data_IF_186586554395
#
_entry.id   IF_186586554395
#
_cell.length_a   1.000
_cell.length_b   1.000
_cell.length_c   1.000
_cell.angle_alpha   90.00
_cell.angle_beta   90.00
_cell.angle_gamma   90.00
#
_symmetry.space_group_name_H-M   'P 1'
#
loop_
_entity.id
_entity.type
_entity.pdbx_description
1 polymer ?
#
# COMPACT_ATOMS: atom_id res chain seq x y z
N UNK A 1 -9.29 15.84 5.56
CA UNK A 1 -7.95 14.63 5.19
C UNK A 1 -8.56 13.00 5.72
N UNK A 2 -8.81 12.50 4.16
CA UNK A 2 -9.32 11.42 4.92
C UNK A 2 -7.82 10.17 5.37
N UNK A 3 -7.72 10.21 6.18
CA UNK A 3 -6.91 8.51 6.77
C UNK A 3 -6.93 7.64 6.04
N UNK A 4 -6.47 7.29 5.80
CA UNK A 4 -6.52 5.49 4.81
C UNK A 4 -5.91 4.74 5.93
N UNK A 5 -6.20 3.12 6.25
CA UNK A 5 -5.65 2.33 7.16
C UNK A 5 -5.25 1.07 6.11
N UNK A 6 -4.60 0.71 6.39
CA UNK A 6 -4.54 -1.05 5.97
C UNK A 6 -4.09 -2.28 7.35
N UNK A 7 -4.87 -3.33 7.29
CA UNK A 7 -4.49 -3.79 8.49
C UNK A 7 -3.66 -5.22 7.74
N UNK A 8 -2.71 -5.50 8.05
CA UNK A 8 -1.62 -6.81 7.81
C UNK A 8 -1.62 -7.52 8.79
N UNK A 9 -1.45 -9.52 8.31
CA UNK A 9 -1.13 -10.16 9.40
C UNK A 9 -0.11 -10.35 9.16
N UNK A 10 0.60 -9.99 10.76
CA UNK A 10 2.05 -10.04 10.80
C UNK A 10 2.74 -11.04 11.69
N UNK A 11 1.41 -12.18 11.71
CA UNK A 11 2.21 -13.71 11.93
C UNK A 11 3.16 -13.73 11.53
N UNK A 12 4.19 -14.25 12.74
CA UNK A 12 5.71 -14.96 11.87
C UNK A 12 6.50 -13.92 11.42
N UNK A 13 6.21 -12.72 11.37
CA UNK A 13 7.03 -11.63 10.26
C UNK A 13 8.51 -11.79 10.59
N UNK A 14 8.61 -12.33 11.68
CA UNK A 14 10.04 -12.28 11.32
C UNK A 14 10.75 -13.39 10.62
N UNK A 15 10.07 -14.43 10.08
CA UNK A 15 10.59 -15.49 9.00
C UNK A 15 10.36 -14.84 7.89
N UNK A 16 9.65 -13.42 7.76
CA UNK A 16 9.80 -13.08 6.45
C UNK A 16 11.05 -12.85 5.86
N UNK A 17 11.07 -13.22 4.52
CA UNK A 17 12.13 -13.42 3.83
C UNK A 17 13.30 -11.90 3.82
N UNK A 18 12.86 -10.55 4.04
CA UNK A 18 13.27 -9.71 4.39
C UNK A 18 13.79 -9.61 6.16
N UNK A 19 12.96 -10.36 7.27
CA UNK A 19 13.39 -10.41 8.04
C UNK A 19 14.50 -10.66 8.70
N UNK A 20 14.71 -11.63 7.68
CA UNK A 20 16.26 -12.89 7.56
C UNK A 20 17.52 -12.06 7.42
N UNK A 21 16.64 -11.08 6.54
CA UNK A 21 18.00 -9.92 5.93
C UNK A 21 18.46 -8.84 6.58
N UNK A 22 18.08 -9.03 7.51
CA UNK A 22 18.18 -7.35 8.91
C UNK A 22 20.06 -7.57 9.18
N UNK A 23 20.39 -9.13 9.05
CA UNK A 23 21.93 -8.57 9.15
C UNK A 23 22.80 -8.41 8.24
N UNK A 24 22.41 -8.41 6.89
CA UNK A 24 23.54 -7.60 5.82
C UNK A 24 23.05 -7.25 4.45
N UNK A 25 21.73 -6.50 4.27
CA UNK A 25 21.14 -5.53 2.91
C UNK A 25 21.13 -4.19 3.26
N UNK A 26 21.39 -3.71 2.33
CA UNK A 26 20.56 -2.47 1.81
C UNK A 26 19.35 -2.05 2.02
N UNK A 27 18.52 -0.81 2.40
CA UNK A 27 16.94 -0.70 2.66
C UNK A 27 16.52 -0.73 1.04
N UNK A 28 16.82 -2.07 0.61
CA UNK A 28 15.32 -2.01 -0.90
C UNK A 28 13.94 -2.34 -0.25
N UNK A 29 13.41 -1.89 -0.87
CA UNK A 29 11.88 -2.20 -1.02
C UNK A 29 11.32 -3.50 -0.61
N UNK A 30 10.83 -3.79 0.93
CA UNK A 30 10.59 -5.06 0.82
C UNK A 30 8.74 -5.76 0.76
N UNK A 31 8.82 -6.59 0.06
CA UNK A 31 7.40 -7.41 -0.65
C UNK A 31 6.63 -7.70 0.45
N UNK A 32 5.31 -7.03 1.25
CA UNK A 32 4.54 -8.02 2.24
C UNK A 32 4.25 -9.53 1.63
N UNK A 33 4.93 -10.78 2.05
CA UNK A 33 4.29 -12.45 1.38
C UNK A 33 3.24 -12.37 1.15
N UNK A 34 2.29 -12.84 -0.03
CA UNK A 34 0.69 -13.21 -0.20
C UNK A 34 -0.07 -12.99 0.92
N UNK A 35 0.17 -14.16 1.48
CA UNK A 35 -0.33 -14.73 3.09
C UNK A 35 -0.67 -13.29 4.09
N UNK A 36 0.28 -12.42 3.86
CA UNK A 36 0.31 -11.16 5.18
C UNK A 36 -0.34 -9.77 4.34
N UNK A 37 -0.40 -9.83 3.17
CA UNK A 37 -1.18 -8.95 2.72
C UNK A 37 -2.98 -8.42 2.81
N UNK A 38 -3.04 -7.11 3.25
CA UNK A 38 -4.68 -7.10 3.26
C UNK A 38 -4.87 -6.33 1.54
N UNK A 39 -6.78 -7.14 1.78
CA UNK A 39 -6.99 -6.97 0.55
C UNK A 39 -8.20 -5.59 0.64
N UNK A 40 -8.24 -4.95 1.85
CA UNK A 40 -8.80 -3.78 2.40
C UNK A 40 -8.79 -2.77 2.74
N UNK A 41 -8.67 -1.76 2.33
CA UNK A 41 -8.59 -0.26 2.94
C UNK A 41 -9.49 0.04 3.91
N UNK A 42 -9.47 0.71 4.90
CA UNK A 42 -10.22 1.38 5.99
C UNK A 42 -10.30 2.76 6.02
N UNK A 43 -11.13 3.11 5.80
CA UNK A 43 -11.67 4.74 5.69
C UNK A 43 -11.38 5.40 6.69
N UNK A 44 -11.49 4.86 7.90
CA UNK A 44 -11.96 5.11 9.15
C UNK A 44 -10.93 4.55 10.23
N UNK A 45 -10.28 4.95 11.44
CA UNK A 45 -9.54 4.51 12.42
C UNK A 45 -10.37 3.50 12.94
N UNK A 46 -11.06 4.29 13.84
CA UNK A 46 -12.03 3.34 14.48
C UNK A 46 -12.82 2.22 13.76
N UNK A 47 -12.95 2.06 12.36
CA UNK A 47 -13.69 1.15 11.95
C UNK A 47 -12.36 -0.01 11.85
N UNK A 48 -11.18 0.55 11.33
CA UNK A 48 -9.86 -0.43 10.63
C UNK A 48 -9.37 -0.96 12.30
N UNK A 49 -9.68 -0.06 13.88
CA UNK A 49 -8.97 -0.81 14.88
C UNK A 49 -10.59 -2.23 15.51
N UNK A 50 -11.50 -2.00 15.28
CA UNK A 50 -12.63 -2.57 15.46
C UNK A 50 -12.56 -3.96 14.43
N UNK A 51 -11.96 -4.12 13.49
CA UNK A 51 -11.69 -4.69 12.52
C UNK A 51 -10.73 -5.41 12.86
N UNK A 52 -9.47 -5.22 12.89
CA UNK A 52 -8.34 -5.72 13.72
C UNK A 52 -8.47 -6.47 14.71
N UNK A 53 -9.44 -6.00 15.94
CA UNK A 53 -9.33 -6.89 16.81
C UNK A 53 -10.89 -8.19 16.79
N UNK A 54 -11.72 -7.95 15.49
CA UNK A 54 -12.48 -8.76 15.39
C UNK A 54 -11.60 -9.96 14.23
N UNK A 55 -10.88 -10.04 13.43
CA UNK A 55 -10.23 -10.96 13.19
C UNK A 55 -9.31 -11.29 13.79
N UNK A 56 -8.54 -10.67 15.26
CA UNK A 56 -7.81 -11.26 15.61
C UNK A 56 -9.01 -12.49 17.05
N UNK A 57 -9.74 -12.00 17.20
CA UNK A 57 -11.17 -12.83 18.16
C UNK A 57 -11.23 -14.07 16.84
N UNK A 58 -11.26 -14.05 15.69
CA UNK A 58 -11.85 -15.04 14.39
C UNK A 58 -10.34 -15.71 14.37
N UNK A 59 -9.28 -15.36 14.28
CA UNK A 59 -7.98 -16.09 14.23
C UNK A 59 -7.14 -15.90 15.75
N UNK A 60 -7.30 -17.08 16.67
CA UNK A 60 -7.17 -17.45 17.88
C UNK A 60 -5.52 -17.52 17.53
N UNK A 61 -4.42 -16.89 17.67
CA UNK A 61 -2.21 -17.05 17.98
C UNK A 61 -2.08 -16.12 16.61
N UNK A 62 -2.59 -15.38 15.75
CA UNK A 62 -2.41 -14.52 14.65
C UNK A 62 -2.30 -12.72 15.68
N UNK A 63 -1.26 -12.21 14.85
CA UNK A 63 -1.21 -10.77 15.26
C UNK A 63 -1.61 -10.28 13.78
N UNK A 64 -2.31 -9.10 14.09
CA UNK A 64 -3.00 -8.34 13.00
C UNK A 64 -2.34 -6.88 13.32
N UNK A 65 -1.62 -6.33 12.94
CA UNK A 65 -1.20 -4.81 13.15
C UNK A 65 -1.93 -3.81 12.08
N UNK A 66 -2.03 -2.46 12.76
CA UNK A 66 -2.79 -1.16 12.10
C UNK A 66 -1.40 -0.38 11.41
N UNK A 67 -1.77 -0.30 10.15
CA UNK A 67 -0.93 1.00 9.33
C UNK A 67 -1.75 1.67 8.50
N UNK A 68 -0.94 2.80 8.59
CA UNK A 68 -1.48 4.21 7.94
C UNK A 68 -0.39 3.88 6.86
N UNK A 69 -1.52 4.45 5.17
CA UNK A 69 -1.20 4.28 4.31
C UNK A 69 -1.43 6.04 3.98
N UNK A 70 0.20 6.26 3.39
CA UNK A 70 0.82 7.68 2.94
C UNK A 70 0.67 7.96 1.75
N UNK A 71 1.66 6.34 1.09
CA UNK A 71 1.14 6.84 -0.97
C UNK A 71 0.18 5.22 -0.81
N UNK A 72 0.21 5.73 -2.32
CA UNK A 72 0.00 4.65 -3.48
C UNK A 72 0.59 4.63 -4.45
N UNK A 73 0.79 3.88 -5.47
CA UNK A 73 1.08 3.53 -7.03
C UNK A 73 -0.15 3.86 -7.75
N UNK A 74 -0.16 5.01 -8.65
CA UNK A 74 -1.53 4.80 -9.61
C UNK A 74 -0.77 5.44 -10.86
N UNK A 75 -1.60 4.35 -11.90
CA UNK A 75 -0.97 4.63 -13.29
C UNK A 75 -1.48 6.28 -13.70
N UNK A 76 -0.36 7.35 -14.33
CA UNK A 76 -0.75 8.55 -14.51
C UNK A 76 -0.89 8.28 -16.54
N UNK A 77 -1.57 8.77 -17.41
CA UNK A 77 -1.29 9.17 -18.68
C UNK A 77 -0.45 10.50 -18.73
N UNK A 78 1.10 10.39 -19.07
CA UNK A 78 1.07 12.06 -20.00
C UNK A 78 1.71 11.79 -21.10
N UNK A 79 1.70 13.07 -21.53
CA UNK A 79 2.34 13.47 -23.18
C UNK A 79 3.57 12.87 -23.46
N UNK A 80 3.35 12.36 -24.11
CA UNK A 80 5.10 11.82 -24.91
C UNK A 80 5.47 12.01 -25.82
N UNK A 81 4.37 12.80 -27.16
CA UNK A 81 4.93 14.09 -27.57
C UNK A 81 3.52 14.75 -27.82
N UNK A 82 3.96 16.16 -28.31
CA UNK A 82 3.12 17.19 -28.62
C UNK A 82 3.42 17.21 -30.13
N UNK A 83 2.21 18.05 -30.79
CA UNK A 83 2.51 18.61 -31.60
C UNK A 83 2.97 19.97 -31.98
N UNK A 84 3.02 21.16 -33.37
CA UNK A 84 3.41 22.35 -33.62
C UNK A 84 2.76 22.95 -32.42
N UNK A 85 1.36 23.17 -32.20
CA UNK A 85 0.50 23.65 -31.56
C UNK A 85 0.17 23.45 -30.44
N UNK A 86 1.36 22.30 -29.63
CA UNK A 86 1.05 22.02 -27.76
C UNK A 86 0.49 20.96 -27.52
N UNK A 87 -0.83 20.22 -28.47
CA UNK A 87 -1.70 19.49 -28.34
C UNK A 87 -1.05 18.18 -28.26
N UNK A 88 -1.23 17.20 -27.04
CA UNK A 88 -0.78 16.25 -27.06
C UNK A 88 -1.02 15.34 -28.21
N UNK A 89 -0.22 14.52 -29.32
CA UNK A 89 -0.15 13.76 -30.49
C UNK A 89 0.01 11.90 -29.90
N UNK A 90 0.68 12.13 -28.60
CA UNK A 90 1.06 10.55 -28.46
C UNK A 90 0.91 10.93 -26.86
N UNK A 91 0.52 9.66 -26.14
CA UNK A 91 0.05 9.67 -24.71
C UNK A 91 0.91 8.10 -23.92
N UNK A 92 1.45 8.54 -23.19
CA UNK A 92 2.40 7.22 -22.94
C UNK A 92 1.65 7.28 -21.16
N UNK A 93 1.68 5.69 -20.83
CA UNK A 93 1.09 5.19 -19.34
C UNK A 93 2.35 5.15 -18.58
N UNK A 94 2.51 5.53 -17.61
CA UNK A 94 3.30 5.55 -16.19
C UNK A 94 2.92 5.18 -15.30
N UNK A 95 3.63 4.62 -14.21
CA UNK A 95 3.21 4.24 -12.81
C UNK A 95 3.92 4.99 -11.87
N UNK A 96 3.60 6.11 -11.39
CA UNK A 96 3.86 7.13 -10.13
C UNK A 96 3.29 7.00 -8.82
N UNK A 97 4.34 7.22 -7.51
CA UNK A 97 4.02 7.02 -6.84
C UNK A 97 3.45 8.52 -6.24
N UNK A 98 2.29 8.75 -5.54
CA UNK A 98 1.27 9.51 -5.26
C UNK A 98 0.55 9.76 -3.70
N UNK A 99 0.89 10.86 -3.20
CA UNK A 99 -0.02 10.32 -1.47
C UNK A 99 -1.36 10.29 -1.84
N UNK A 100 -1.86 9.64 -1.40
CA UNK A 100 -3.52 9.44 -1.07
C UNK A 100 -3.96 10.68 -0.78
N UNK A 101 -3.71 12.06 -0.68
CA UNK A 101 -4.04 13.01 -0.26
C UNK A 101 -4.85 13.67 -2.21
N UNK A 102 -4.13 13.15 -2.64
CA UNK A 102 -3.59 13.70 -4.51
C UNK A 102 -5.22 13.26 -5.11
N UNK A 103 -6.78 12.62 -4.72
CA UNK A 103 -7.47 12.48 -5.45
C UNK A 103 -7.60 11.27 -6.12
N UNK A 104 -6.53 10.44 -5.35
CA UNK A 104 -6.82 9.04 -5.93
C UNK A 104 -8.39 8.48 -5.86
N UNK A 105 -8.79 7.90 -7.05
CA UNK A 105 -10.01 7.72 -6.80
C UNK A 105 -9.87 5.64 -6.71
N UNK A 106 -10.24 5.53 -5.38
CA UNK A 106 -10.17 4.10 -5.31
C UNK A 106 -11.12 3.81 -5.82
#
# INVERSE_FOLDING_TARGET
MDELFVILDITGCENWPFALQYLTGPASPRSIPPEGRSNVLQVSRGAAEREAVRLAEMHPGRTFALFLATHATARTEIPASVNFKGEPFMRRSLTQLLPLDDGIPF
#
